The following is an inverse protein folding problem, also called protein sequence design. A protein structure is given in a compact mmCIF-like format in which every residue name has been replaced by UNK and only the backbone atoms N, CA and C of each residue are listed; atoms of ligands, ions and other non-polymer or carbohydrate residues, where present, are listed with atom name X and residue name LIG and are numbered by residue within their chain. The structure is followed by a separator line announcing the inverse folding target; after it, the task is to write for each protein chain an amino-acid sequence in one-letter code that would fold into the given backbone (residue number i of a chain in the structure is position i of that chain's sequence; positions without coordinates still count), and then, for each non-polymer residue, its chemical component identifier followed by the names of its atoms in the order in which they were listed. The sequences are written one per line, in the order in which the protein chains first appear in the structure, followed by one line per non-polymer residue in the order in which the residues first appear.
data_IF_385660727134
#
_entry.id   IF_385660727134
#
_cell.length_a   1.000
_cell.length_b   1.000
_cell.length_c   1.000
_cell.angle_alpha   90.00
_cell.angle_beta   90.00
_cell.angle_gamma   90.00
#
_symmetry.space_group_name_H-M   'P 1'
#
loop_
_entity.id
_entity.type
_entity.pdbx_description
1 polymer ?
#
# COMPACT_ATOMS: atom_id res chain seq x y z
N UNK A 1 -39.90 14.44 15.07
CA UNK A 1 -39.01 15.64 16.26
C UNK A 1 -37.64 15.87 15.56
N UNK A 2 -37.77 17.06 15.50
CA UNK A 2 -36.72 18.01 14.32
C UNK A 2 -35.80 18.58 15.86
N UNK A 3 -34.61 18.57 14.73
CA UNK A 3 -33.24 18.64 16.20
C UNK A 3 -32.18 19.13 14.93
N UNK A 4 -32.11 20.17 14.80
CA UNK A 4 -31.46 21.14 14.38
C UNK A 4 -29.55 21.01 14.41
N UNK A 5 -29.54 21.67 13.03
CA UNK A 5 -28.33 21.80 12.70
C UNK A 5 -27.13 22.81 13.80
N UNK A 6 -26.19 22.26 13.92
CA UNK A 6 -25.22 23.30 14.44
C UNK A 6 -24.26 23.65 13.35
N UNK A 7 -23.65 24.87 12.38
CA UNK A 7 -22.59 25.15 11.68
C UNK A 7 -21.98 25.21 12.63
N UNK A 8 -20.40 25.00 12.80
CA UNK A 8 -19.43 26.25 13.43
C UNK A 8 -17.97 26.72 12.53
N UNK A 9 -18.24 27.80 11.67
CA UNK A 9 -17.33 28.12 10.76
C UNK A 9 -15.92 28.64 11.94
N UNK A 10 -14.93 28.09 11.38
CA UNK A 10 -13.53 28.68 12.07
C UNK A 10 -12.92 29.17 11.38
N UNK A 11 -12.25 30.54 10.64
CA UNK A 11 -11.41 30.98 10.06
C UNK A 11 -10.61 31.27 11.05
N UNK A 12 -9.22 30.98 10.35
CA UNK A 12 -8.10 31.70 10.69
C UNK A 12 -6.77 31.76 9.70
N UNK A 13 -6.32 32.82 9.37
CA UNK A 13 -5.92 33.36 9.02
C UNK A 13 -4.04 33.36 8.60
N UNK A 14 -3.64 33.59 7.86
CA UNK A 14 -2.62 33.97 7.52
C UNK A 14 -1.29 33.91 7.77
N UNK A 15 -0.40 34.13 7.23
CA UNK A 15 1.01 34.63 7.76
C UNK A 15 2.32 34.18 7.09
N UNK A 16 2.38 35.23 6.39
CA UNK A 16 3.43 35.26 5.18
C UNK A 16 4.92 35.74 6.00
N UNK A 17 5.86 35.02 5.83
CA UNK A 17 6.78 35.59 6.83
C UNK A 17 8.01 35.59 5.04
N UNK A 18 8.46 36.93 4.56
CA UNK A 18 9.52 36.89 4.00
C UNK A 18 10.62 37.76 4.57
N UNK A 19 12.04 37.42 4.73
CA UNK A 19 13.10 38.06 4.50
C UNK A 19 14.19 37.49 3.61
N UNK A 20 14.68 38.26 2.97
CA UNK A 20 15.37 39.57 2.60
C UNK A 20 17.21 39.13 2.04
N UNK A 21 17.25 39.79 0.95
CA UNK A 21 18.72 39.86 0.46
C UNK A 21 20.10 40.61 1.28
N UNK A 22 20.77 40.19 1.58
CA UNK A 22 21.97 40.77 1.53
C UNK A 22 23.22 40.42 0.14
N UNK A 23 23.41 41.75 -0.29
CA UNK A 23 24.52 41.66 -1.27
C UNK A 23 25.58 42.54 -0.23
N UNK A 24 27.05 42.13 -0.48
CA UNK A 24 27.98 42.57 0.11
C UNK A 24 28.96 42.34 -1.12
N UNK A 25 29.21 44.04 -1.38
CA UNK A 25 30.10 44.33 -2.66
C UNK A 25 31.43 44.60 -1.71
N UNK A 26 32.43 44.13 -1.92
CA UNK A 26 34.06 44.61 -1.51
C UNK A 26 35.20 44.16 -2.97
N UNK A 27 35.17 45.47 -3.48
CA UNK A 27 36.54 45.33 -3.82
C UNK A 27 37.88 45.46 -3.28
N UNK A 28 38.50 44.89 -4.41
CA UNK A 28 40.21 44.98 -3.72
C UNK A 28 41.21 44.14 -4.64
N UNK A 29 41.43 45.35 -5.30
CA UNK A 29 42.47 45.08 -5.97
C UNK A 29 44.03 44.65 -5.78
N UNK A 30 44.78 43.46 -6.21
CA UNK A 30 46.05 43.45 -5.80
C UNK A 30 46.85 42.73 -6.86
N UNK A 31 47.43 43.25 -8.18
CA UNK A 31 48.25 42.52 -8.74
C UNK A 31 49.38 41.63 -8.35
N UNK A 32 50.18 40.70 -8.16
CA UNK A 32 51.10 40.38 -8.63
C UNK A 32 51.21 38.61 -8.57
N UNK A 33 52.00 37.85 -9.67
CA UNK A 33 52.37 36.66 -9.31
C UNK A 33 52.16 35.23 -9.79
N UNK A 34 52.41 35.32 -11.36
CA UNK A 34 52.37 33.81 -12.06
C UNK A 34 53.44 32.66 -11.53
N UNK A 35 52.78 31.77 -11.00
CA UNK A 35 53.50 30.65 -11.25
C UNK A 35 52.45 29.58 -11.16
N UNK A 36 52.52 28.64 -12.06
CA UNK A 36 51.70 27.40 -12.36
C UNK A 36 51.71 26.01 -11.63
N UNK A 37 50.77 25.83 -11.02
CA UNK A 37 50.72 24.84 -9.67
C UNK A 37 50.07 23.97 -10.84
N UNK A 38 50.39 22.58 -10.78
CA UNK A 38 50.00 21.95 -10.57
C UNK A 38 48.78 21.45 -10.26
N UNK A 39 47.57 20.67 -11.22
CA UNK A 39 46.12 20.21 -10.57
C UNK A 39 46.87 19.05 -9.82
N UNK A 40 46.74 19.43 -8.45
CA UNK A 40 46.47 17.90 -7.68
C UNK A 40 45.19 17.32 -7.56
N UNK A 41 45.13 16.32 -8.08
CA UNK A 41 44.22 15.24 -8.21
C UNK A 41 43.53 15.20 -7.49
N UNK A 42 42.55 15.69 -6.73
CA UNK A 42 41.59 15.66 -5.54
C UNK A 42 41.40 13.84 -5.77
N UNK A 43 41.24 13.46 -4.68
CA UNK A 43 41.25 11.59 -4.53
C UNK A 43 39.41 11.43 -4.53
N UNK A 44 39.45 10.78 -5.89
CA UNK A 44 37.65 10.73 -6.06
C UNK A 44 37.53 9.83 -5.10
N UNK A 45 36.76 9.84 -4.29
CA UNK A 45 35.85 9.58 -3.30
C UNK A 45 35.10 7.88 -3.73
N UNK A 46 35.33 6.80 -4.04
CA UNK A 46 34.44 6.29 -5.04
C UNK A 46 33.41 5.74 -3.84
N UNK A 47 31.96 6.72 -4.61
CA UNK A 47 30.70 6.08 -3.83
C UNK A 47 30.48 4.63 -3.42
N UNK A 48 30.33 4.50 -1.84
CA UNK A 48 30.01 2.85 -1.69
C UNK A 48 28.45 2.62 -2.32
N UNK A 49 28.44 1.62 -2.91
CA UNK A 49 26.92 1.14 -3.75
C UNK A 49 25.97 1.23 -2.57
N UNK A 50 25.00 2.46 -2.49
CA UNK A 50 23.83 1.84 -1.70
C UNK A 50 23.57 0.85 -1.56
N UNK A 51 23.31 0.18 -0.23
CA UNK A 51 22.96 -0.78 -0.12
C UNK A 51 21.55 -1.24 -0.90
N UNK A 52 21.57 -2.32 -1.48
CA UNK A 52 19.85 -2.57 -2.30
C UNK A 52 19.06 -2.42 -1.52
N UNK A 53 17.65 -2.45 -1.95
CA UNK A 53 16.75 -2.25 -1.00
C UNK A 53 16.59 -3.67 -0.29
N UNK A 54 15.91 -4.00 0.78
CA UNK A 54 15.41 -5.27 0.97
C UNK A 54 14.61 -6.27 0.11
N UNK A 55 15.02 -7.04 -0.59
CA UNK A 55 14.18 -7.80 -1.01
C UNK A 55 12.78 -8.45 -0.19
N UNK A 56 11.50 -7.50 -0.81
CA UNK A 56 10.41 -7.51 0.29
C UNK A 56 10.32 -9.44 -0.29
N UNK A 57 10.05 -9.95 0.80
CA UNK A 57 9.76 -11.56 0.83
C UNK A 57 8.25 -11.92 1.54
N UNK A 58 7.44 -10.93 0.85
CA UNK A 58 5.66 -11.22 1.62
C UNK A 58 4.99 -11.89 0.51
N UNK A 59 4.14 -12.12 0.43
CA UNK A 59 3.30 -12.85 -0.26
C UNK A 59 2.64 -11.57 -1.62
N UNK A 60 3.11 -12.17 -2.51
CA UNK A 60 2.71 -11.47 -4.01
C UNK A 60 1.17 -11.06 -3.98
N UNK A 61 0.48 -10.31 -4.29
CA UNK A 61 -1.31 -10.21 -4.92
C UNK A 61 -0.81 -9.47 -6.55
N UNK A 62 -1.57 -10.47 -7.17
CA UNK A 62 -1.59 -9.98 -8.80
C UNK A 62 -2.85 -10.03 -9.51
N UNK A 63 -2.54 -9.09 -10.66
CA UNK A 63 -4.35 -9.19 -11.55
C UNK A 63 -4.69 -10.45 -11.98
N UNK A 64 -5.73 -11.09 -11.90
CA UNK A 64 -5.87 -12.02 -13.17
C UNK A 64 -7.70 -11.87 -13.33
N UNK A 65 -7.63 -12.41 -14.29
CA UNK A 65 -9.28 -12.12 -15.05
C UNK A 65 -10.00 -13.14 -14.75
N UNK A 66 -11.61 -13.23 -14.69
CA UNK A 66 -12.50 -14.21 -13.95
C UNK A 66 -13.55 -13.51 -15.38
N UNK A 67 -14.70 -14.71 -14.95
CA UNK A 67 -16.18 -14.08 -15.72
C UNK A 67 -16.90 -13.03 -15.70
N UNK A 68 -16.64 -12.25 -14.35
CA UNK A 68 -16.69 -10.58 -12.95
C UNK A 68 -15.74 -9.70 -13.67
N UNK A 69 -14.58 -10.09 -14.53
CA UNK A 69 -13.95 -9.19 -14.67
C UNK A 69 -12.05 -9.05 -14.34
N UNK A 70 -11.57 -8.22 -14.02
CA UNK A 70 -10.09 -8.39 -13.60
C UNK A 70 -10.83 -8.03 -12.04
N UNK A 71 -9.69 -9.16 -11.50
CA UNK A 71 -9.76 -9.15 -10.20
C UNK A 71 -8.22 -9.65 -9.21
N UNK A 72 -8.17 -8.95 -7.77
CA UNK A 72 -7.33 -9.39 -7.55
C UNK A 72 -7.13 -11.05 -7.09
N UNK A 73 -5.98 -11.54 -7.75
CA UNK A 73 -5.39 -13.33 -7.12
C UNK A 73 -4.22 -13.17 -6.56
N UNK A 74 -4.39 -14.04 -5.98
CA UNK A 74 -3.13 -14.41 -4.79
C UNK A 74 -1.57 -15.06 -6.16
N UNK A 75 -0.52 -15.39 -5.88
CA UNK A 75 0.55 -16.13 -6.08
C UNK A 75 0.20 -17.20 -6.85
N UNK A 76 -0.65 -18.15 -6.90
CA UNK A 76 -1.29 -19.40 -7.39
C UNK A 76 -2.34 -19.07 -8.50
N UNK A 77 -2.83 -17.55 -8.51
CA UNK A 77 -3.85 -17.61 -9.63
C UNK A 77 -5.18 -17.61 -8.96
N UNK A 78 -5.48 -17.94 -7.96
CA UNK A 78 -6.88 -17.80 -7.28
C UNK A 78 -7.28 -16.47 -6.36
N UNK A 79 -8.53 -16.12 -6.66
CA UNK A 79 -9.36 -15.23 -6.64
C UNK A 79 -9.50 -15.37 -5.17
N UNK A 80 -9.02 -13.46 -4.99
CA UNK A 80 -9.10 -13.07 -3.56
C UNK A 80 -10.29 -12.37 -3.36
N UNK A 81 -11.12 -12.51 -1.89
CA UNK A 81 -12.26 -11.89 -1.52
C UNK A 81 -12.04 -10.98 -0.26
N UNK A 82 -13.06 -9.96 -0.03
CA UNK A 82 -12.72 -9.29 1.11
C UNK A 82 -14.65 -9.64 1.61
N UNK A 83 -14.82 -9.42 2.71
CA UNK A 83 -16.06 -9.66 3.79
C UNK A 83 -16.48 -8.35 4.07
N UNK A 84 -17.94 -8.16 3.67
CA UNK A 84 -18.13 -6.93 4.26
C UNK A 84 -18.47 -6.49 5.55
N UNK A 85 -18.61 -8.02 6.90
CA UNK A 85 -18.27 -7.41 8.09
C UNK A 85 -17.19 -7.16 8.82
N UNK A 86 -16.15 -7.39 8.23
CA UNK A 86 -14.62 -6.91 8.48
C UNK A 86 -14.60 -5.18 9.21
N UNK A 87 -13.99 -4.64 10.12
CA UNK A 87 -13.88 -3.21 10.57
C UNK A 87 -12.69 -2.83 10.22
N UNK A 88 -12.56 -2.14 9.17
CA UNK A 88 -11.34 -1.68 8.37
C UNK A 88 -10.68 -3.05 8.29
N UNK A 89 -9.34 -2.64 8.67
CA UNK A 89 -8.07 -3.52 8.40
C UNK A 89 -8.58 -4.98 9.18
N UNK A 90 -9.23 -4.65 10.36
CA UNK A 90 -9.23 -6.00 11.16
C UNK A 90 -10.45 -7.10 10.80
N UNK A 91 -9.94 -8.02 10.72
CA UNK A 91 -10.61 -9.22 10.51
C UNK A 91 -11.74 -9.90 11.25
N UNK A 92 -12.76 -9.99 11.06
CA UNK A 92 -13.79 -10.46 11.78
C UNK A 92 -14.29 -11.99 11.45
N UNK A 93 -13.39 -12.81 10.54
CA UNK A 93 -13.58 -14.06 10.09
C UNK A 93 -12.56 -14.72 11.21
N UNK A 94 -13.17 -15.03 12.06
CA UNK A 94 -11.52 -15.53 13.24
C UNK A 94 -12.25 -17.00 13.53
N UNK A 95 -13.28 -17.02 13.26
CA UNK A 95 -14.37 -18.82 14.14
C UNK A 95 -13.47 -19.86 12.72
N UNK A 96 -12.95 -20.61 13.37
CA UNK A 96 -12.50 -22.27 12.93
C UNK A 96 -13.18 -22.54 11.50
N UNK A 97 -14.46 -22.35 11.45
CA UNK A 97 -14.98 -22.92 10.46
C UNK A 97 -15.47 -21.40 9.44
N UNK A 98 -15.35 -20.75 9.77
CA UNK A 98 -14.66 -19.07 8.72
C UNK A 98 -14.06 -19.47 8.28
N UNK A 99 -12.44 -19.56 8.82
CA UNK A 99 -11.10 -19.60 8.43
C UNK A 99 -10.95 -20.92 7.18
N UNK A 100 -12.11 -22.26 7.80
CA UNK A 100 -12.15 -23.50 7.07
C UNK A 100 -12.63 -22.94 5.72
N UNK A 101 -13.45 -22.26 5.72
CA UNK A 101 -14.59 -22.03 3.98
C UNK A 101 -13.39 -20.46 3.33
N UNK A 102 -13.18 -19.37 4.18
CA UNK A 102 -12.66 -18.47 3.79
C UNK A 102 -10.97 -18.22 4.27
N UNK A 103 -10.19 -18.80 3.71
CA UNK A 103 -8.48 -18.94 4.11
C UNK A 103 -7.96 -17.49 3.77
N UNK A 104 -7.82 -17.12 5.02
CA UNK A 104 -6.99 -15.74 4.92
C UNK A 104 -5.91 -15.75 4.20
N UNK A 105 -5.53 -14.37 3.42
CA UNK A 105 -4.06 -14.37 2.92
C UNK A 105 -3.07 -13.69 3.46
N UNK A 106 -2.29 -15.00 3.99
CA UNK A 106 -1.61 -14.59 5.05
C UNK A 106 0.15 -14.14 4.59
N UNK A 107 1.05 -13.39 4.86
CA UNK A 107 2.43 -13.05 4.86
C UNK A 107 3.15 -12.83 5.67
N UNK A 108 4.61 -13.31 5.58
CA UNK A 108 5.68 -13.34 6.30
C UNK A 108 6.31 -11.74 6.44
N UNK A 109 5.97 -10.70 5.44
CA UNK A 109 6.49 -9.85 5.08
C UNK A 109 5.65 -8.64 4.56
N UNK A 110 6.22 -7.41 3.64
CA UNK A 110 5.12 -6.62 3.49
C UNK A 110 4.90 -7.10 1.68
N UNK A 111 3.64 -7.20 2.20
CA UNK A 111 3.29 -7.49 0.68
C UNK A 111 3.66 -7.20 -0.68
N UNK A 112 3.58 -7.86 -1.54
CA UNK A 112 3.78 -7.51 -2.95
C UNK A 112 3.18 -7.46 -3.95
N UNK A 113 3.16 -5.82 -4.76
CA UNK A 113 1.95 -5.76 -5.85
C UNK A 113 2.88 -6.73 -7.35
N UNK A 114 2.03 -7.25 -7.69
CA UNK A 114 2.68 -7.85 -9.28
C UNK A 114 1.98 -6.69 -9.97
N UNK A 115 2.09 -7.06 -11.73
CA UNK A 115 1.47 -6.42 -12.58
C UNK A 115 0.12 -5.84 -12.48
N UNK A 116 -0.05 -4.64 -12.52
CA UNK A 116 -1.26 -3.93 -12.51
C UNK A 116 -1.86 -3.76 -10.92
N UNK A 117 -1.38 -3.79 -10.25
CA UNK A 117 -1.53 -3.80 -8.75
C UNK A 117 -1.15 -2.53 -8.03
N UNK A 118 -1.82 -2.01 -7.15
CA UNK A 118 -1.44 0.11 -6.97
C UNK A 118 -0.54 -0.84 -5.45
N UNK A 119 0.30 -0.76 -5.53
CA UNK A 119 1.20 -0.92 -4.36
C UNK A 119 0.90 0.05 -3.17
N UNK A 120 0.46 1.35 -3.20
CA UNK A 120 -0.09 2.16 -2.04
C UNK A 120 -1.24 1.32 -1.35
N UNK A 121 -2.07 0.82 -2.24
CA UNK A 121 -3.37 -0.05 -1.54
C UNK A 121 -3.39 -1.53 -0.65
N UNK A 122 -1.94 -1.49 -0.77
CA UNK A 122 -1.67 -3.51 0.08
C UNK A 122 -1.19 -2.54 1.15
N UNK A 123 -0.92 -3.33 2.30
CA UNK A 123 -0.73 -3.23 3.50
C UNK A 123 -0.95 -4.40 4.13
N UNK A 124 -0.93 -4.58 5.53
CA UNK A 124 -1.12 -5.62 6.72
C UNK A 124 -2.12 -5.45 7.95
N UNK A 125 -2.57 -6.76 8.27
CA UNK A 125 -3.24 -6.85 9.79
C UNK A 125 -2.84 -7.56 10.68
N UNK A 126 -2.50 -7.93 11.71
CA UNK A 126 -2.39 -9.07 12.55
C UNK A 126 -3.96 -9.50 12.75
N UNK A 127 -3.78 -10.97 13.16
CA UNK A 127 -4.72 -11.38 12.88
C UNK A 127 -5.26 -12.01 14.47
N UNK A 128 -6.50 -12.34 14.74
CA UNK A 128 -6.63 -12.58 16.36
C UNK A 128 -5.71 -13.60 17.10
N UNK A 129 -5.02 -14.76 16.41
CA UNK A 129 -4.31 -15.57 16.59
C UNK A 129 -2.64 -15.70 16.17
N UNK A 130 -2.50 -13.71 16.10
CA UNK A 130 -0.83 -13.73 15.68
C UNK A 130 -0.62 -13.62 14.06
N UNK A 131 -1.15 -14.52 13.40
CA UNK A 131 -0.73 -14.37 12.40
C UNK A 131 -1.19 -12.97 10.98
N UNK A 132 -0.42 -12.76 10.55
CA UNK A 132 0.26 -11.38 9.63
C UNK A 132 -0.96 -11.78 8.35
N UNK A 133 -1.78 -11.07 8.02
CA UNK A 133 -3.11 -11.25 6.83
C UNK A 133 -2.86 -9.88 5.79
N UNK A 134 -2.76 -10.16 4.62
CA UNK A 134 -2.40 -9.05 3.62
C UNK A 134 -4.16 -8.51 3.68
N UNK A 135 -3.75 -6.76 3.46
CA UNK A 135 -4.79 -6.45 3.29
C UNK A 135 -4.88 -5.44 2.32
N UNK A 136 -5.63 -4.78 1.52
CA UNK A 136 -5.93 -3.93 0.12
C UNK A 136 -7.40 -3.05 0.34
N UNK A 137 -6.70 -1.55 0.19
CA UNK A 137 -7.39 -1.10 0.38
C UNK A 137 -8.12 -0.86 1.42
N UNK A 138 -7.46 -1.17 2.56
CA UNK A 138 -8.31 -1.46 4.45
C UNK A 138 -8.89 -2.53 4.41
N UNK A 139 -9.01 -3.84 3.39
CA UNK A 139 -9.68 -4.65 3.64
C UNK A 139 -9.03 -5.62 3.76
N UNK A 140 -8.77 -6.95 5.13
CA UNK A 140 -8.67 -8.11 4.55
C UNK A 140 -9.12 -8.85 3.76
N UNK A 141 -7.68 -9.46 3.15
CA UNK A 141 -7.85 -10.71 1.85
C UNK A 141 -8.09 -11.63 1.97
N UNK A 142 -8.91 -12.48 1.56
CA UNK A 142 -9.12 -14.12 1.91
C UNK A 142 -9.40 -14.94 0.57
N UNK A 143 -8.94 -15.96 0.37
CA UNK A 143 -9.38 -16.92 -0.57
C UNK A 143 -11.01 -17.85 -0.09
N UNK A 144 -11.33 -18.25 -1.23
CA UNK A 144 -12.83 -19.33 -1.13
C UNK A 144 -12.16 -20.75 -1.67
N UNK A 145 -12.63 -21.70 -0.62
CA UNK A 145 -12.14 -22.99 -0.48
C UNK A 145 -12.43 -23.66 -1.51
N UNK A 146 -13.89 -23.46 -2.13
CA UNK A 146 -14.54 -23.43 -3.56
C UNK A 146 -14.33 -23.39 -5.12
N UNK A 147 -12.75 -22.06 -5.15
CA UNK A 147 -12.26 -21.90 -6.25
C UNK A 147 -11.41 -22.57 -6.50
N UNK A 148 -10.79 -23.53 -6.97
CA UNK A 148 -10.19 -24.59 -7.45
C UNK A 148 -9.01 -24.54 -8.46
N UNK A 149 -8.86 -23.47 -9.14
CA UNK A 149 -8.34 -23.33 -10.39
C UNK A 149 -8.12 -21.67 -10.94
N UNK A 150 -7.22 -21.04 -11.50
CA UNK A 150 -7.15 -19.82 -11.62
C UNK A 150 -8.69 -19.23 -12.93
N UNK A 151 -9.03 -18.06 -12.46
CA UNK A 151 -10.53 -17.90 -13.19
C UNK A 151 -11.67 -18.12 -12.29
N UNK A 152 -11.92 -18.93 -11.55
CA UNK A 152 -12.71 -19.38 -11.03
C UNK A 152 -13.33 -18.25 -9.36
N UNK A 153 -14.77 -17.61 -9.53
CA UNK A 153 -14.43 -17.08 -8.25
C UNK A 153 -16.26 -17.08 -8.19
N UNK A 154 -16.64 -18.12 -7.72
CA UNK A 154 -17.69 -19.29 -7.10
C UNK A 154 -17.87 -18.55 -5.61
N UNK A 155 -16.78 -17.62 -5.04
CA UNK A 155 -17.48 -16.54 -3.75
C UNK A 155 -18.18 -15.59 -3.88
N UNK A 156 -18.55 -15.32 -5.40
CA UNK A 156 -18.50 -13.68 -5.60
C UNK A 156 -20.21 -13.49 -5.24
N UNK A 157 -20.45 -12.79 -4.09
CA UNK A 157 -21.69 -12.59 -3.93
C UNK A 157 -22.37 -13.68 -2.57
N UNK A 158 -21.41 -14.34 -2.49
CA UNK A 158 -21.61 -15.37 -1.57
C UNK A 158 -22.55 -14.97 0.07
N UNK A 159 -23.32 -15.17 1.08
CA UNK A 159 -23.74 -14.44 1.92
C UNK A 159 -23.71 -15.58 3.09
N UNK A 160 -22.87 -15.43 3.84
CA UNK A 160 -22.17 -16.41 4.82
C UNK A 160 -21.37 -15.57 6.26
N UNK A 161 -21.33 -16.34 6.90
CA UNK A 161 -20.78 -15.42 8.64
C UNK A 161 -21.30 -14.38 8.88
N UNK A 162 -22.46 -13.99 8.47
CA UNK A 162 -23.47 -12.76 8.77
C UNK A 162 -23.03 -11.85 7.72
N UNK A 163 -22.71 -11.68 6.63
CA UNK A 163 -22.23 -10.62 5.72
C UNK A 163 -22.23 -11.49 4.26
N UNK A 164 -22.42 -10.34 3.40
CA UNK A 164 -22.07 -11.03 1.87
C UNK A 164 -20.08 -10.91 1.61
N UNK A 165 -20.14 -11.46 0.68
CA UNK A 165 -18.37 -11.90 0.17
C UNK A 165 -18.17 -11.25 -1.19
N UNK A 166 -17.30 -10.34 -1.19
CA UNK A 166 -16.95 -9.97 -3.17
C UNK A 166 -15.83 -10.03 -3.11
N UNK A 167 -15.40 -10.15 -4.34
CA UNK A 167 -14.07 -9.95 -4.95
C UNK A 167 -13.77 -8.46 -5.20
N UNK A 168 -12.42 -8.46 -5.49
CA UNK A 168 -11.63 -7.71 -4.98
C UNK A 168 -11.24 -6.77 -6.34
N UNK A 169 -11.83 -5.52 -7.00
CA UNK A 169 -10.60 -4.96 -7.88
C UNK A 169 -9.35 -4.63 -7.99
N UNK A 170 -8.57 -4.50 -9.12
CA UNK A 170 -7.44 -3.21 -8.85
C UNK A 170 -7.57 -2.04 -8.17
N UNK A 171 -8.45 -1.29 -8.10
CA UNK A 171 -9.14 -0.05 -8.26
C UNK A 171 -9.35 -0.44 -6.27
N UNK A 172 -9.27 -1.07 -5.63
CA UNK A 172 -9.67 -1.86 -3.97
C UNK A 172 -11.47 -1.74 -3.98
N UNK A 173 -12.18 -1.57 -5.04
CA UNK A 173 -13.65 -1.49 -4.77
C UNK A 173 -13.88 -3.05 -5.15
N UNK A 174 -15.18 -3.83 -4.14
CA UNK A 174 -16.22 -4.74 -4.57
C UNK A 174 -16.12 -4.43 -6.10
N UNK A 175 -16.34 -5.96 -6.76
CA UNK A 175 -17.16 -5.73 -7.64
C UNK A 175 -18.50 -6.61 -7.28
N UNK A 176 -19.85 -5.95 -7.50
CA UNK A 176 -21.02 -6.42 -7.29
C UNK A 176 -21.98 -6.20 -8.67
#
# INVERSE_FOLDING_TARGET
MRSKLVLTSGLVAAGFIAAACSSGTGGGSGLYGSTPASPSAAPVVAASPSPAPPVASGTAINVGTTKVGQVLVDPSGQTVYLFLADKGTASTCNSASCVQYWPPVLTDGAPQAGAGVNASLLGTSTRADGSTQVTYAGHPLYRFISDKKPGDATGQGVNAFGAPWYVVSPSGMQIG
#
